data_IF_567114752658
#
_entry.id   IF_567114752658
#
_cell.length_a   1.000
_cell.length_b   1.000
_cell.length_c   1.000
_cell.angle_alpha   90.00
_cell.angle_beta   90.00
_cell.angle_gamma   90.00
#
_symmetry.space_group_name_H-M   'P 1'
#
loop_
_entity.id
_entity.type
_entity.pdbx_description
1 polymer ?
#
# COMPACT_ATOMS: atom_id res chain seq x y z
N UNK A 1 -10.23 -20.33 25.84
CA UNK A 1 -10.41 -19.98 24.77
C UNK A 1 -11.75 -18.57 25.01
N UNK A 2 -12.54 -18.73 26.09
CA UNK A 2 -12.97 -17.49 26.14
C UNK A 2 -12.20 -15.88 26.48
N UNK A 3 -11.02 -15.75 27.34
CA UNK A 3 -10.18 -14.69 27.22
C UNK A 3 -9.46 -14.47 25.98
N UNK A 4 -9.69 -15.42 25.18
CA UNK A 4 -8.10 -15.12 23.92
C UNK A 4 -9.87 -14.36 23.23
N UNK A 5 -10.64 -14.84 22.67
CA UNK A 5 -12.08 -13.93 22.29
C UNK A 5 -12.47 -12.89 22.68
N UNK A 6 -12.00 -12.15 23.53
CA UNK A 6 -12.19 -11.48 24.86
C UNK A 6 -11.17 -10.13 24.19
N UNK A 7 -10.11 -10.42 24.33
CA UNK A 7 -8.64 -9.88 23.78
C UNK A 7 -9.42 -9.37 22.39
N UNK A 8 -9.47 -10.12 21.35
CA UNK A 8 -9.61 -10.27 20.41
C UNK A 8 -11.18 -8.98 19.82
N UNK A 9 -11.58 -9.15 20.55
CA UNK A 9 -13.02 -8.00 20.34
C UNK A 9 -12.71 -6.21 20.65
N UNK A 10 -11.35 -6.46 20.94
CA UNK A 10 -10.79 -4.93 21.71
C UNK A 10 -9.63 -4.35 20.84
N UNK A 11 -9.58 -4.88 20.28
CA UNK A 11 -8.85 -4.33 18.79
C UNK A 11 -9.18 -3.21 17.89
N UNK A 12 -9.80 -2.05 18.25
CA UNK A 12 -10.39 -1.00 18.06
C UNK A 12 -9.39 -0.20 17.77
N UNK A 13 -8.82 -0.52 16.17
CA UNK A 13 -7.76 0.29 15.51
C UNK A 13 -8.52 1.84 15.41
N UNK A 14 -8.09 2.89 15.28
CA UNK A 14 -8.22 3.95 14.90
C UNK A 14 -8.52 4.27 12.97
N UNK A 15 -9.87 3.75 13.07
CA UNK A 15 -9.84 3.90 11.21
C UNK A 15 -9.74 5.30 11.01
N UNK A 16 -9.15 5.09 9.62
CA UNK A 16 -8.55 6.43 8.70
C UNK A 16 -9.43 6.80 7.83
N UNK A 17 -9.85 8.01 7.67
CA UNK A 17 -10.60 8.31 6.47
C UNK A 17 -10.20 8.59 5.29
N UNK A 18 -9.93 8.12 4.37
CA UNK A 18 -9.42 7.95 2.89
C UNK A 18 -9.85 9.19 2.41
N UNK A 19 -8.70 10.25 2.32
CA UNK A 19 -9.20 11.42 2.15
C UNK A 19 -10.10 12.14 2.43
N UNK A 20 -11.06 12.32 1.99
CA UNK A 20 -12.01 13.54 2.15
C UNK A 20 -13.72 12.68 1.72
N UNK A 21 -12.96 11.19 1.00
CA UNK A 21 -14.87 10.13 1.26
C UNK A 21 -15.33 9.91 2.34
N UNK A 22 -16.26 9.18 2.50
CA UNK A 22 -16.48 8.37 3.40
C UNK A 22 -16.12 6.93 3.72
N UNK A 23 -14.92 6.62 3.12
CA UNK A 23 -14.72 5.06 3.05
C UNK A 23 -13.33 5.41 4.22
N UNK A 24 -13.88 4.37 5.29
CA UNK A 24 -12.97 4.01 6.38
C UNK A 24 -11.97 3.07 6.35
N UNK A 25 -10.71 2.68 6.30
CA UNK A 25 -9.56 1.88 6.35
C UNK A 25 -8.37 2.26 7.63
N UNK A 26 -7.86 0.73 7.19
CA UNK A 26 -7.38 0.47 8.74
C UNK A 26 -5.58 1.46 8.38
N UNK A 27 -4.57 1.91 9.43
CA UNK A 27 -3.35 2.98 8.91
C UNK A 27 -2.86 1.72 8.08
N UNK A 28 -2.78 0.91 8.24
CA UNK A 28 -2.30 -0.53 7.58
C UNK A 28 -3.49 -1.32 6.81
N UNK A 29 -2.73 -1.09 5.32
CA UNK A 29 -3.60 -2.38 4.38
C UNK A 29 -2.45 -3.39 3.73
N UNK A 30 -3.28 -4.26 3.23
CA UNK A 30 -2.17 -5.56 1.99
C UNK A 30 -2.05 -5.12 0.85
N UNK A 31 -0.56 -4.93 0.43
CA UNK A 31 -0.26 -4.82 -0.74
C UNK A 31 -0.04 -6.28 -1.51
N UNK A 32 -0.97 -6.21 -3.17
CA UNK A 32 -1.44 -7.45 -3.23
C UNK A 32 -0.33 -8.06 -4.63
N UNK A 33 0.78 -7.61 -5.03
CA UNK A 33 1.73 -7.07 -5.94
C UNK A 33 2.68 -8.63 -6.39
N UNK A 34 3.24 -8.76 -4.61
CA UNK A 34 3.54 -10.20 -4.72
C UNK A 34 2.79 -11.91 -5.19
N UNK A 35 1.39 -11.21 -5.54
CA UNK A 35 0.06 -12.17 -6.15
C UNK A 35 0.30 -12.33 -7.53
N UNK A 36 1.06 -11.55 -8.49
CA UNK A 36 1.23 -11.37 -9.78
C UNK A 36 1.97 -12.53 -10.23
N UNK A 37 2.65 -13.58 -9.30
CA UNK A 37 3.37 -14.51 -10.02
C UNK A 37 2.28 -15.44 -10.82
N UNK A 38 3.43 -15.90 -11.78
CA UNK A 38 2.60 -16.52 -13.09
C UNK A 38 1.80 -15.76 -13.97
N UNK A 39 1.60 -14.66 -14.13
CA UNK A 39 0.81 -13.98 -15.23
C UNK A 39 1.49 -12.84 -15.26
N UNK A 40 0.81 -12.38 -16.89
CA UNK A 40 0.87 -11.12 -17.49
C UNK A 40 2.36 -10.90 -17.47
N UNK A 41 2.88 -9.53 -18.03
CA UNK A 41 4.32 -8.94 -18.55
C UNK A 41 5.21 -9.21 -17.22
N UNK A 42 4.70 -8.69 -15.65
CA UNK A 42 5.17 -8.71 -14.55
C UNK A 42 4.98 -10.17 -13.52
N UNK A 43 4.99 -11.14 -14.25
CA UNK A 43 4.44 -12.47 -13.78
C UNK A 43 5.85 -13.08 -13.33
N UNK A 44 6.59 -12.56 -14.52
CA UNK A 44 7.82 -13.65 -14.34
C UNK A 44 9.27 -13.09 -13.07
N UNK A 45 8.52 -12.00 -12.76
CA UNK A 45 9.32 -11.19 -11.76
C UNK A 45 9.37 -11.73 -9.97
N UNK A 46 8.02 -12.32 -10.02
CA UNK A 46 7.49 -12.71 -8.88
C UNK A 46 7.20 -14.64 -8.85
N UNK A 47 7.60 -14.78 -7.76
CA UNK A 47 7.41 -16.40 -7.35
C UNK A 47 6.09 -16.22 -7.37
N UNK A 48 5.60 -18.03 -8.23
CA UNK A 48 4.10 -18.41 -8.47
C UNK A 48 3.88 -18.85 -6.63
N UNK A 49 2.94 -18.24 -5.87
CA UNK A 49 2.44 -18.58 -4.76
C UNK A 49 1.33 -19.51 -5.14
N UNK A 50 1.16 -20.09 -4.39
CA UNK A 50 -0.52 -21.49 -4.64
C UNK A 50 -1.59 -20.79 -4.01
N UNK A 51 -2.86 -21.11 -4.22
CA UNK A 51 -3.80 -20.37 -3.93
C UNK A 51 -4.03 -20.01 -2.22
N UNK A 52 -3.64 -21.40 -1.81
CA UNK A 52 -3.51 -21.97 -0.67
C UNK A 52 -3.04 -20.81 0.12
N UNK A 53 -1.56 -20.50 -0.06
CA UNK A 53 -0.53 -19.80 0.65
C UNK A 53 -1.07 -18.42 0.67
N UNK A 54 -2.12 -18.30 -0.55
CA UNK A 54 -2.47 -16.68 -0.59
C UNK A 54 -3.22 -16.29 0.13
N UNK A 55 -4.52 -17.12 0.42
CA UNK A 55 -5.76 -17.58 1.02
C UNK A 55 -5.09 -17.45 2.33
N UNK A 56 -4.05 -18.29 3.22
CA UNK A 56 -3.73 -17.87 4.54
C UNK A 56 -2.87 -16.34 5.03
N UNK A 57 -2.34 -16.12 4.05
CA UNK A 57 -1.64 -14.48 4.15
C UNK A 57 -2.92 -13.26 4.17
N UNK A 58 -3.62 -13.80 3.19
CA UNK A 58 -5.38 -12.80 2.79
C UNK A 58 -5.94 -13.02 4.91
N UNK A 59 -6.27 -14.07 5.07
CA UNK A 59 -6.84 -14.45 6.61
C UNK A 59 -6.26 -14.40 7.75
N UNK A 60 -4.67 -14.01 7.70
CA UNK A 60 -4.06 -13.85 9.13
C UNK A 60 -3.92 -12.23 8.54
N UNK A 61 -4.00 -11.44 7.54
CA UNK A 61 -4.61 -10.22 7.44
C UNK A 61 -5.41 -9.56 8.01
N UNK A 62 -6.85 -10.38 7.73
CA UNK A 62 -8.06 -9.85 8.21
C UNK A 62 -7.75 -10.30 9.84
N UNK A 63 -7.35 -11.31 9.92
CA UNK A 63 -7.36 -11.63 11.62
C UNK A 63 -7.15 -10.59 12.35
N UNK A 64 -5.54 -10.18 12.06
CA UNK A 64 -4.64 -8.96 12.43
C UNK A 64 -5.40 -7.89 12.54
N UNK A 65 -6.82 -7.49 11.84
CA UNK A 65 -8.02 -6.44 11.85
C UNK A 65 -7.37 -5.43 10.44
N UNK A 66 -6.69 -5.97 9.59
CA UNK A 66 -6.69 -5.49 8.22
C UNK A 66 -8.06 -5.38 7.50
N UNK A 67 -8.54 -4.11 7.06
CA UNK A 67 -10.07 -3.98 6.29
C UNK A 67 -9.82 -3.70 5.00
N UNK A 68 -8.55 -3.72 4.60
CA UNK A 68 -8.26 -3.27 2.65
C UNK A 68 -7.24 -3.74 2.37
N UNK A 69 -7.11 -4.07 0.64
CA UNK A 69 -6.49 -4.62 0.08
C UNK A 69 -6.02 -3.91 -1.09
N UNK A 70 -4.81 -3.59 -1.52
CA UNK A 70 -4.44 -2.82 -2.77
C UNK A 70 -3.69 -3.71 -4.09
N UNK A 71 -4.48 -3.71 -5.06
CA UNK A 71 -3.96 -4.87 -6.19
C UNK A 71 -3.72 -3.36 -7.61
N UNK A 72 -3.39 -4.49 -8.71
CA UNK A 72 -3.83 -3.55 -9.75
C UNK A 72 -3.89 -4.56 -10.89
N UNK A 73 -4.21 -3.46 -12.47
CA UNK A 73 -4.20 -4.18 -13.34
C UNK A 73 -3.09 -4.60 -13.62
N UNK A 74 -1.84 -3.87 -13.62
CA UNK A 74 -0.46 -4.68 -14.10
C UNK A 74 0.22 -5.97 -13.32
N UNK A 75 -0.81 -5.96 -12.01
CA UNK A 75 -0.10 -7.59 -11.37
C UNK A 75 -0.59 -8.44 -11.65
N UNK A 76 0.01 -9.26 -12.67
CA UNK A 76 0.10 -10.73 -13.61
C UNK A 76 -1.22 -9.77 -14.32
N UNK A 77 -1.61 -9.18 -15.14
CA UNK A 77 -2.38 -8.73 -16.02
C UNK A 77 -4.16 -9.34 -15.24
N UNK A 78 -4.50 -9.21 -14.01
CA UNK A 78 -5.47 -9.51 -13.31
C UNK A 78 -5.37 -11.07 -12.40
N UNK A 79 -4.49 -11.64 -12.48
CA UNK A 79 -3.88 -12.72 -11.76
C UNK A 79 -4.21 -12.51 -9.81
N UNK A 80 -3.61 -11.16 -9.60
CA UNK A 80 -3.62 -10.50 -8.44
C UNK A 80 -5.17 -10.40 -7.72
N UNK A 81 -5.85 -9.40 -8.70
CA UNK A 81 -7.34 -9.53 -8.55
C UNK A 81 -7.99 -10.55 -8.22
N UNK A 82 -7.85 -11.53 -9.29
CA UNK A 82 -8.78 -12.78 -8.86
C UNK A 82 -8.64 -13.46 -7.86
N UNK A 83 -6.91 -13.63 -7.69
CA UNK A 83 -6.50 -14.20 -6.30
C UNK A 83 -6.88 -13.79 -5.05
N UNK A 84 -7.10 -12.32 -4.83
CA UNK A 84 -7.87 -11.67 -3.76
C UNK A 84 -8.70 -11.92 -3.53
N UNK A 85 -9.81 -11.49 -4.98
CA UNK A 85 -11.03 -12.33 -4.85
C UNK A 85 -11.35 -13.90 -4.31
N UNK A 86 -10.85 -14.96 -4.87
CA UNK A 86 -10.68 -16.36 -3.95
C UNK A 86 -10.24 -16.53 -2.69
N UNK A 87 -9.29 -15.72 -2.17
CA UNK A 87 -9.16 -15.51 -0.79
C UNK A 87 -10.16 -14.99 0.04
N UNK A 88 -10.62 -13.66 -0.60
CA UNK A 88 -11.75 -13.41 0.69
C UNK A 88 -12.84 -14.35 0.59
N UNK A 89 -13.79 -14.56 -0.66
CA UNK A 89 -14.18 -15.54 -0.43
C UNK A 89 -14.14 -17.04 0.71
N UNK A 90 -12.91 -17.73 0.22
CA UNK A 90 -12.42 -18.45 1.12
C UNK A 90 -12.06 -17.99 2.48
N UNK A 91 -12.32 -16.89 3.10
CA UNK A 91 -12.54 -16.25 4.53
C UNK A 91 -13.93 -15.71 4.60
N UNK A 92 -14.74 -15.99 3.99
CA UNK A 92 -16.26 -15.79 3.82
C UNK A 92 -16.63 -13.95 4.21
N UNK A 93 -15.45 -13.35 3.50
CA UNK A 93 -15.72 -12.11 3.68
C UNK A 93 -16.55 -11.70 2.31
N UNK A 94 -17.64 -10.21 2.84
CA UNK A 94 -18.09 -9.50 1.54
C UNK A 94 -17.76 -8.24 1.37
N UNK A 95 -18.55 -7.40 0.62
CA UNK A 95 -18.32 -6.23 0.46
C UNK A 95 -18.36 -5.08 1.78
N UNK A 96 -19.09 -5.74 2.54
CA UNK A 96 -19.63 -5.16 3.49
C UNK A 96 -17.99 -4.99 4.69
N UNK A 97 -16.93 -5.92 4.95
CA UNK A 97 -16.28 -6.25 5.15
C UNK A 97 -14.77 -5.69 4.79
N UNK A 98 -15.10 -5.02 3.67
CA UNK A 98 -13.49 -5.10 3.15
C UNK A 98 -13.16 -3.75 1.99
N UNK A 99 -12.40 -3.23 2.10
CA UNK A 99 -12.16 -1.90 1.18
C UNK A 99 -11.13 -2.50 -0.03
N UNK A 100 -11.46 -2.24 -1.69
CA UNK A 100 -10.45 -2.89 -2.21
C UNK A 100 -10.20 -1.76 -3.48
N UNK A 101 -9.02 -1.29 -3.20
CA UNK A 101 -8.20 -0.83 -3.97
C UNK A 101 -7.83 -1.41 -5.63
N UNK A 102 -7.81 -0.89 -6.48
CA UNK A 102 -6.83 -1.25 -7.57
C UNK A 102 -6.78 -0.09 -9.09
N UNK A 103 -6.02 -0.23 -9.56
CA UNK A 103 -5.13 0.57 -10.45
C UNK A 103 -5.71 0.14 -11.50
N UNK A 104 -5.58 1.42 -13.00
CA UNK A 104 -5.15 0.97 -14.16
C UNK A 104 -4.14 1.64 -14.92
N UNK A 105 -3.42 0.54 -15.57
CA UNK A 105 -2.12 0.85 -16.31
C UNK A 105 -1.81 1.85 -17.31
N UNK A 106 -1.52 2.70 -17.29
CA UNK A 106 -1.45 3.90 -18.13
C UNK A 106 -0.99 4.07 -19.39
N UNK A 107 0.22 3.35 -19.63
CA UNK A 107 1.25 3.42 -20.56
C UNK A 107 0.99 2.56 -21.54
N UNK A 108 1.25 3.97 -22.82
CA UNK A 108 0.80 3.94 -24.17
C UNK A 108 -1.03 3.90 -24.50
N UNK A 109 -1.59 4.18 -23.46
CA UNK A 109 -2.59 4.47 -23.62
C UNK A 109 -3.55 6.08 -23.11
N UNK A 110 -4.69 6.31 -23.37
CA UNK A 110 -5.25 7.29 -23.42
C UNK A 110 -6.63 7.11 -22.56
N UNK A 111 -6.64 8.30 -21.97
CA UNK A 111 -7.70 8.52 -20.80
C UNK A 111 -8.83 7.81 -21.29
N UNK A 112 -9.36 8.10 -22.51
CA UNK A 112 -10.60 6.77 -23.35
C UNK A 112 -10.43 5.35 -23.03
N UNK A 113 -8.97 4.82 -22.95
CA UNK A 113 -8.98 3.44 -22.36
C UNK A 113 -9.77 3.04 -21.25
N UNK A 114 -9.89 4.02 -19.80
CA UNK A 114 -10.04 3.97 -18.71
C UNK A 114 -11.59 3.31 -18.71
N UNK A 115 -12.83 3.51 -19.31
CA UNK A 115 -13.78 2.77 -19.33
C UNK A 115 -13.94 1.27 -20.08
N UNK A 116 -13.03 0.98 -20.59
CA UNK A 116 -12.92 -0.29 -21.15
C UNK A 116 -11.94 -1.35 -20.46
N UNK A 117 -11.09 -0.73 -19.87
CA UNK A 117 -10.05 -1.44 -18.95
C UNK A 117 -10.71 -1.64 -17.57
N UNK A 118 -11.76 -0.76 -16.77
CA UNK A 118 -12.67 -1.34 -15.82
C UNK A 118 -13.49 -2.80 -15.59
N UNK A 119 -14.21 -2.93 -17.13
CA UNK A 119 -14.59 -3.79 -17.15
C UNK A 119 -13.95 -5.31 -16.74
N UNK A 120 -13.06 -5.28 -17.17
CA UNK A 120 -11.69 -6.73 -17.07
C UNK A 120 -11.50 -6.77 -15.26
N UNK A 121 -11.55 -5.30 -14.27
CA UNK A 121 -11.09 -5.22 -13.24
C UNK A 121 -12.49 -5.77 -12.66
N UNK A 122 -13.84 -5.23 -12.71
CA UNK A 122 -14.99 -5.85 -12.13
C UNK A 122 -15.21 -7.27 -12.42
N UNK A 123 -14.30 -7.79 -13.89
CA UNK A 123 -14.68 -9.38 -14.22
C UNK A 123 -13.49 -9.73 -13.14
N UNK A 124 -12.48 -9.50 -12.89
CA UNK A 124 -11.45 -10.28 -11.91
C UNK A 124 -11.69 -9.96 -10.60
N UNK A 125 -12.54 -9.00 -10.24
CA UNK A 125 -12.97 -8.83 -8.43
C UNK A 125 -14.26 -9.55 -8.31
N UNK A 126 -15.17 -10.18 -9.42
CA UNK A 126 -15.77 -11.56 -9.29
C UNK A 126 -16.95 -10.90 -8.22
N UNK A 127 -17.60 -9.62 -8.37
CA UNK A 127 -18.49 -9.48 -7.22
C UNK A 127 -18.16 -8.52 -6.18
N UNK A 128 -16.83 -8.31 -5.92
CA UNK A 128 -16.49 -7.53 -4.94
C UNK A 128 -16.27 -5.61 -5.54
N UNK A 129 -16.65 -5.01 -4.98
CA UNK A 129 -16.79 -3.60 -5.39
C UNK A 129 -15.56 -2.86 -5.22
N UNK A 130 -15.05 -1.96 -6.71
CA UNK A 130 -13.80 -1.19 -6.51
C UNK A 130 -14.31 0.00 -5.60
N UNK A 131 -14.12 0.31 -3.85
CA UNK A 131 -13.77 0.98 -3.16
C UNK A 131 -12.83 2.66 -3.76
N UNK A 132 -11.66 2.07 -3.98
CA UNK A 132 -10.84 3.16 -5.05
C UNK A 132 -9.66 2.68 -6.20
N UNK A 133 -10.33 3.68 -7.28
CA UNK A 133 -9.46 3.48 -8.50
C UNK A 133 -8.60 4.58 -8.73
N UNK A 134 -7.32 3.90 -9.50
CA UNK A 134 -6.13 5.01 -9.12
C UNK A 134 -5.54 4.66 -10.57
N UNK A 135 -5.15 6.26 -11.07
CA UNK A 135 -3.74 6.36 -12.24
C UNK A 135 -2.79 5.67 -12.10
N UNK A 136 -2.30 4.38 -12.37
CA UNK A 136 -0.94 3.72 -11.95
C UNK A 136 0.16 4.05 -11.38
N UNK A 137 0.93 5.41 -12.92
CA UNK A 137 1.36 6.11 -12.75
C UNK A 137 1.44 7.17 -14.01
N UNK A 138 2.14 8.47 -13.90
CA UNK A 138 1.64 9.16 -15.01
C UNK A 138 2.53 9.29 -15.94
N UNK A 139 1.94 7.87 -16.97
CA UNK A 139 2.56 7.84 -18.28
C UNK A 139 1.71 7.43 -19.76
N UNK A 140 0.65 8.44 -19.78
CA UNK A 140 -0.50 8.00 -20.34
C UNK A 140 -0.06 9.39 -21.11
N UNK A 141 -0.43 9.37 -22.47
CA UNK A 141 -0.69 10.08 -23.31
C UNK A 141 -1.85 11.39 -23.58
N UNK A 142 -2.59 11.37 -22.11
CA UNK A 142 -3.44 12.25 -21.85
C UNK A 142 -3.03 13.02 -20.45
N UNK A 143 -3.86 14.36 -20.02
CA UNK A 143 -3.40 15.18 -19.10
C UNK A 143 -3.86 14.85 -17.95
N UNK A 144 -3.74 14.61 -16.78
CA UNK A 144 -4.13 14.65 -15.70
C UNK A 144 -5.74 14.94 -15.71
N UNK A 145 -6.34 16.31 -16.19
CA UNK A 145 -7.73 16.49 -16.71
C UNK A 145 -8.79 15.35 -17.10
N UNK A 146 -8.49 15.31 -18.19
CA UNK A 146 -8.80 14.05 -18.95
C UNK A 146 -9.28 12.28 -18.29
N UNK A 147 -8.00 12.40 -17.26
CA UNK A 147 -7.57 10.65 -16.72
C UNK A 147 -9.03 10.67 -15.56
N UNK A 148 -8.69 12.41 -15.09
CA UNK A 148 -9.61 12.37 -13.47
C UNK A 148 -11.19 12.28 -13.90
N UNK A 149 -11.56 13.33 -15.48
CA UNK A 149 -13.01 13.24 -15.83
C UNK A 149 -13.68 11.62 -16.48
N UNK A 150 -12.57 10.85 -17.05
CA UNK A 150 -12.70 9.59 -17.34
C UNK A 150 -13.15 8.74 -16.39
N UNK A 151 -12.53 9.20 -14.98
CA UNK A 151 -12.60 8.31 -13.52
C UNK A 151 -13.89 8.85 -13.16
N UNK A 152 -14.03 10.20 -12.97
CA UNK A 152 -15.34 10.68 -12.48
C UNK A 152 -16.92 9.97 -13.04
N UNK A 153 -16.60 10.01 -14.83
CA UNK A 153 -17.25 9.29 -15.35
C UNK A 153 -17.72 7.48 -14.59
N UNK A 154 -17.06 7.05 -14.59
CA UNK A 154 -16.80 5.96 -13.62
C UNK A 154 -17.75 5.90 -12.18
N UNK A 155 -17.26 6.67 -11.66
CA UNK A 155 -18.07 7.05 -10.34
C UNK A 155 -19.49 7.42 -10.62
N UNK A 156 -20.05 8.02 -11.69
CA UNK A 156 -21.18 8.78 -11.96
C UNK A 156 -21.82 7.45 -12.56
N UNK A 157 -21.58 5.97 -12.71
CA UNK A 157 -21.92 4.86 -13.24
C UNK A 157 -21.73 3.88 -12.11
N UNK A 158 -21.54 4.62 -11.03
CA UNK A 158 -21.87 3.55 -9.71
C UNK A 158 -20.79 2.34 -10.16
N UNK A 159 -19.93 2.23 -10.95
CA UNK A 159 -18.65 1.43 -11.38
C UNK A 159 -17.08 1.10 -10.22
N UNK A 160 -17.10 2.55 -9.56
CA UNK A 160 -16.55 3.16 -8.30
C UNK A 160 -17.02 3.81 -7.67
N UNK A 161 -16.03 3.39 -6.43
CA UNK A 161 -16.60 4.68 -5.71
C UNK A 161 -15.42 5.52 -5.25
N UNK A 162 -14.54 5.96 -4.99
CA UNK A 162 -13.61 7.07 -5.34
C UNK A 162 -12.42 7.17 -6.24
N UNK A 163 -11.96 8.19 -6.29
CA UNK A 163 -10.94 8.45 -7.64
C UNK A 163 -9.60 8.69 -6.75
N UNK A 164 -8.30 8.18 -7.21
CA UNK A 164 -6.86 8.45 -6.53
C UNK A 164 -5.78 8.14 -7.77
N UNK A 165 -4.16 8.58 -7.60
CA UNK A 165 -3.65 8.53 -8.55
C UNK A 165 -2.31 8.42 -7.76
N UNK A 166 -1.63 7.32 -8.53
CA UNK A 166 -0.58 7.15 -8.34
C UNK A 166 1.36 7.42 -8.16
N UNK A 167 2.07 7.86 -7.90
CA UNK A 167 3.50 8.77 -8.51
C UNK A 167 3.36 9.82 -9.15
N UNK A 168 1.90 10.72 -8.84
CA UNK A 168 1.63 12.07 -8.95
C UNK A 168 2.80 13.56 -8.49
N UNK A 169 3.16 14.22 -9.60
CA UNK A 169 4.05 15.31 -8.99
C UNK A 169 3.09 16.24 -7.70
N UNK A 170 3.47 17.43 -7.29
CA UNK A 170 2.56 18.03 -6.48
C UNK A 170 1.54 19.01 -7.99
N UNK A 171 2.07 19.31 -8.79
CA UNK A 171 1.45 19.90 -9.39
C UNK A 171 0.61 19.24 -10.04
N UNK A 172 1.06 17.74 -10.65
CA UNK A 172 0.03 16.93 -11.13
C UNK A 172 -0.93 17.02 -10.28
N UNK A 173 -1.07 16.59 -8.57
CA UNK A 173 -1.86 16.69 -8.05
C UNK A 173 -2.96 17.36 -7.87
N UNK A 174 -2.35 18.53 -7.66
CA UNK A 174 -3.38 20.16 -7.81
C UNK A 174 -4.05 19.59 -9.06
N UNK A 175 -3.49 19.67 -10.10
CA UNK A 175 -4.40 19.53 -11.59
C UNK A 175 -5.79 18.75 -11.67
N UNK A 176 -4.96 17.12 -11.39
CA UNK A 176 -5.89 16.00 -10.50
C UNK A 176 -6.65 16.85 -9.76
N UNK A 177 -6.84 17.27 -8.80
CA UNK A 177 -7.90 17.70 -7.48
C UNK A 177 -8.97 18.84 -8.17
N UNK A 178 -8.26 19.63 -9.02
CA UNK A 178 -8.94 20.47 -9.26
C UNK A 178 -10.28 20.21 -10.45
N UNK A 179 -9.68 18.91 -11.24
CA UNK A 179 -10.75 18.54 -12.27
C UNK A 179 -11.94 17.87 -11.57
N UNK A 180 -11.29 16.75 -10.19
CA UNK A 180 -12.39 16.15 -9.85
C UNK A 180 -13.23 17.52 -9.17
N UNK A 181 -12.59 18.28 -8.33
CA UNK A 181 -13.57 19.12 -7.95
C UNK A 181 -14.77 19.83 -8.57
N UNK A 182 -14.60 20.04 -9.98
CA UNK A 182 -15.31 20.59 -11.34
C UNK A 182 -16.77 19.83 -10.99
N UNK A 183 -16.34 18.16 -10.64
CA UNK A 183 -17.30 16.94 -10.83
C UNK A 183 -17.92 17.09 -9.67
N UNK A 184 -17.90 17.98 -8.39
CA UNK A 184 -18.23 17.67 -6.93
C UNK A 184 -17.48 16.63 -6.50
N UNK A 185 -16.51 15.81 -6.70
CA UNK A 185 -16.22 14.67 -6.09
C UNK A 185 -14.14 15.45 -5.54
N UNK A 186 -14.15 14.37 -4.57
CA UNK A 186 -12.67 14.50 -4.01
C UNK A 186 -11.42 13.68 -4.88
N UNK A 187 -10.18 13.99 -4.72
CA UNK A 187 -9.36 13.14 -5.04
C UNK A 187 -8.87 12.40 -3.93
N UNK A 188 -8.74 11.40 -3.56
CA UNK A 188 -8.76 10.40 -2.23
C UNK A 188 -7.63 10.49 -2.04
N UNK A 189 -6.57 9.90 -2.32
CA UNK A 189 -5.13 9.13 -2.22
C UNK A 189 -3.98 9.92 -3.84
N UNK A 190 -2.57 9.97 -3.44
CA UNK A 190 -1.99 9.66 -3.97
C UNK A 190 -0.85 8.39 -3.39
N UNK A 191 -0.79 7.41 -3.98
CA UNK A 191 -0.12 6.56 -4.04
C UNK A 191 1.33 6.86 -4.08
N UNK A 192 2.52 6.96 -3.20
CA UNK A 192 3.70 7.18 -3.72
C UNK A 192 4.36 6.41 -2.99
N UNK A 193 5.57 6.01 -3.60
CA UNK A 193 7.18 5.52 -2.32
C UNK A 193 7.55 6.13 -0.86
N UNK A 194 7.13 5.79 -0.07
CA UNK A 194 7.84 6.22 1.34
C UNK A 194 8.43 5.43 2.07
N UNK A 195 9.00 5.91 2.94
CA UNK A 195 9.83 5.04 4.04
C UNK A 195 11.08 5.47 4.39
N UNK A 196 11.66 5.38 5.89
CA UNK A 196 12.95 5.52 6.23
C UNK A 196 13.83 5.29 5.62
N UNK A 197 13.95 4.75 4.48
CA UNK A 197 15.21 5.19 3.42
C UNK A 197 14.24 5.21 2.05
N UNK A 198 12.89 6.55 1.97
CA UNK A 198 12.89 7.45 0.93
C UNK A 198 11.90 8.45 1.36
N UNK A 199 12.22 9.27 1.34
CA UNK A 199 12.04 10.56 2.20
C UNK A 199 11.64 12.06 1.14
N UNK A 200 11.71 11.24 -0.15
CA UNK A 200 11.65 12.14 -0.81
C UNK A 200 10.30 13.26 -1.11
N UNK A 201 9.11 12.65 -0.81
CA UNK A 201 8.15 13.46 -0.86
C UNK A 201 7.39 14.47 0.20
N UNK A 202 8.69 14.55 1.30
CA UNK A 202 8.77 15.46 1.93
C UNK A 202 9.29 16.47 1.65
N UNK A 203 10.37 16.60 0.67
CA UNK A 203 11.14 17.35 0.22
C UNK A 203 10.48 17.94 -1.18
N UNK A 204 9.90 17.15 -1.84
CA UNK A 204 9.36 17.57 -3.31
C UNK A 204 8.23 18.35 -2.88
N UNK A 205 7.88 18.87 -2.18
CA UNK A 205 6.11 19.41 -2.20
C UNK A 205 4.84 18.69 -2.36
N UNK A 206 5.35 17.21 -2.69
CA UNK A 206 4.26 16.08 -2.80
C UNK A 206 3.25 15.70 -1.27
N UNK A 207 3.96 15.50 0.02
CA UNK A 207 3.01 15.70 0.95
C UNK A 207 2.60 16.85 1.43
N UNK A 208 3.60 18.02 1.39
CA UNK A 208 2.41 19.35 1.85
C UNK A 208 1.16 19.74 0.74
N UNK A 209 1.34 19.48 -0.30
CA UNK A 209 0.12 19.24 -1.44
C UNK A 209 -0.85 18.21 -0.94
N UNK A 210 -0.43 17.31 -0.67
CA UNK A 210 -1.65 16.16 -0.49
C UNK A 210 -2.33 16.93 1.51
N UNK A 211 -1.46 17.20 1.90
CA UNK A 211 -2.03 17.97 3.36
C UNK A 211 -2.65 18.70 2.97
N UNK A 212 -2.24 19.85 2.31
CA UNK A 212 -3.03 20.84 2.00
C UNK A 212 -4.47 20.56 1.19
N UNK A 213 -4.83 19.81 0.39
CA UNK A 213 -5.85 19.52 -0.47
C UNK A 213 -6.67 18.30 -0.02
N UNK A 214 -5.97 17.46 1.52
CA UNK A 214 -6.89 16.86 2.09
C UNK A 214 -6.92 15.45 1.27
N UNK A 215 -5.96 15.22 0.57
CA UNK A 215 -5.65 13.75 -0.04
C UNK A 215 -4.60 12.93 0.75
N UNK A 216 -5.10 11.86 1.03
CA UNK A 216 -4.71 11.02 1.79
C UNK A 216 -3.26 10.18 1.05
N UNK A 217 -2.31 10.05 1.85
CA UNK A 217 -0.80 9.31 1.15
C UNK A 217 -0.94 8.14 1.08
N UNK A 218 -0.82 6.78 0.35
CA UNK A 218 -0.88 5.71 0.35
C UNK A 218 1.00 5.55 0.25
N UNK A 219 1.43 4.82 1.31
CA UNK A 219 3.02 4.57 0.88
C UNK A 219 3.12 3.31 0.74
N UNK A 220 3.66 2.64 -0.60
CA UNK A 220 4.10 2.06 -1.02
C UNK A 220 5.99 1.63 -0.58
N UNK A 221 6.24 0.22 -0.36
CA UNK A 221 7.46 -0.58 -0.43
C UNK A 221 7.89 0.37 1.15
N UNK A 222 7.42 -0.10 2.37
CA UNK A 222 7.23 0.78 3.48
C UNK A 222 8.82 0.51 4.09
N UNK A 223 8.91 -0.54 3.29
CA UNK A 223 9.96 -1.62 4.40
C UNK A 223 11.30 -1.43 3.50
N UNK A 224 11.39 -1.01 2.92
CA UNK A 224 12.62 -0.40 1.77
C UNK A 224 12.87 -2.27 1.29
N UNK A 225 12.03 -2.78 0.44
CA UNK A 225 12.50 -3.59 -0.50
C UNK A 225 12.63 -4.87 1.05
N UNK A 226 12.72 -4.82 2.11
CA UNK A 226 13.30 -5.63 3.10
C UNK A 226 14.29 -5.10 3.41
N UNK A 227 14.96 -4.24 3.74
CA UNK A 227 16.15 -3.48 4.13
C UNK A 227 15.66 -3.46 5.38
N UNK A 228 14.53 -3.22 5.70
CA UNK A 228 14.22 -2.81 7.40
C UNK A 228 13.79 -3.29 8.58
N UNK A 229 13.99 -5.21 7.56
CA UNK A 229 13.53 -5.93 8.29
C UNK A 229 14.59 -6.47 8.96
N UNK A 230 16.11 -6.24 8.90
CA UNK A 230 16.91 -6.23 9.43
C UNK A 230 17.58 -7.74 8.98
N UNK A 231 16.85 -8.42 7.77
CA UNK A 231 16.79 -9.90 7.60
C UNK A 231 18.31 -9.89 7.02
N UNK A 232 19.11 -8.54 6.07
CA UNK A 232 19.80 -8.68 5.16
C UNK A 232 21.07 -8.47 6.12
N UNK A 233 20.57 -7.70 7.22
CA UNK A 233 21.62 -7.33 7.90
C UNK A 233 22.44 -8.78 8.74
N UNK A 234 21.44 -9.39 9.07
CA UNK A 234 21.90 -10.23 9.63
C UNK A 234 22.50 -11.76 8.74
N UNK A 235 21.69 -11.94 7.83
CA UNK A 235 22.09 -12.82 7.03
C UNK A 235 22.31 -12.14 5.71
N UNK A 236 23.33 -11.69 4.58
CA UNK A 236 23.74 -11.28 3.71
C UNK A 236 23.95 -12.54 2.81
N UNK A 237 24.03 -13.55 2.68
CA UNK A 237 23.75 -14.60 1.89
C UNK A 237 22.28 -14.86 1.47
N UNK A 238 21.08 -14.39 2.23
CA UNK A 238 19.70 -14.09 1.62
C UNK A 238 19.82 -13.58 0.23
N UNK A 239 21.17 -12.11 -0.37
CA UNK A 239 20.87 -11.83 -1.48
C UNK A 239 21.30 -12.66 -2.97
N UNK A 240 21.89 -14.07 -2.59
CA UNK A 240 22.66 -14.82 -3.38
C UNK A 240 21.23 -15.27 -3.90
N UNK A 241 20.01 -15.43 -3.78
CA UNK A 241 19.08 -15.53 -4.22
C UNK A 241 18.03 -14.34 -5.05
N UNK A 242 19.06 -13.38 -5.42
CA UNK A 242 18.22 -11.99 -5.88
C UNK A 242 19.25 -11.87 -6.79
N UNK A 243 18.57 -11.50 -8.52
CA UNK A 243 18.85 -11.44 -9.88
C UNK A 243 20.30 -10.22 -9.23
N UNK A 244 21.19 -10.11 -10.34
CA UNK A 244 22.12 -8.96 -10.19
C UNK A 244 22.21 -7.39 -10.03
N UNK A 245 21.40 -7.40 -10.39
CA UNK A 245 21.02 -5.18 -10.32
C UNK A 245 19.90 -5.45 -8.65
N UNK A 246 19.58 -6.67 -8.71
CA UNK A 246 19.11 -6.15 -6.62
C UNK A 246 19.90 -6.51 -6.29
N UNK A 247 20.83 -7.33 -5.92
CA UNK A 247 22.23 -8.16 -5.08
C UNK A 247 23.22 -6.51 -5.05
N UNK A 248 23.06 -5.75 -6.18
CA UNK A 248 23.99 -4.18 -5.88
C UNK A 248 22.90 -3.16 -5.59
N UNK A 249 22.05 -2.85 -5.92
CA UNK A 249 21.51 -2.01 -5.31
C UNK A 249 21.29 -2.70 -3.65
N UNK A 250 20.82 -3.33 -3.34
CA UNK A 250 20.47 -3.86 -1.63
C UNK A 250 22.11 -3.85 -0.95
N UNK A 251 22.99 -3.95 -1.27
CA UNK A 251 24.18 -4.40 -0.95
C UNK A 251 24.86 -3.15 -0.12
N UNK A 252 24.46 -1.83 -1.36
CA UNK A 252 24.55 -0.34 -0.66
C UNK A 252 23.91 0.16 0.15
N UNK A 253 22.34 -0.31 -0.14
CA UNK A 253 21.77 0.08 1.04
C UNK A 253 21.96 -0.47 1.98
N UNK A 254 22.47 -1.85 2.66
CA UNK A 254 22.69 -2.42 3.94
C UNK A 254 23.48 -1.51 4.26
N UNK A 255 24.97 -1.67 4.07
CA UNK A 255 25.59 -0.28 4.72
C UNK A 255 25.01 0.83 5.06
N UNK A 256 24.81 1.56 4.17
CA UNK A 256 23.54 3.11 4.84
C UNK A 256 22.47 2.61 6.03
N UNK A 257 22.17 1.89 5.94
CA UNK A 257 20.57 1.58 6.81
C UNK A 257 20.91 0.50 8.06
N UNK A 258 22.90 0.79 8.31
CA UNK A 258 23.07 -0.48 9.15
C UNK A 258 22.41 0.44 10.56
N UNK A 259 22.62 1.43 11.06
CA UNK A 259 22.38 2.58 12.10
C UNK A 259 21.40 2.47 12.26
N UNK A 260 20.23 2.58 11.33
CA UNK A 260 18.93 2.76 11.36
C UNK A 260 18.18 1.34 11.63
N UNK A 261 18.69 0.46 10.91
CA UNK A 261 18.37 -1.08 11.66
C UNK A 261 18.56 -1.31 12.66
N UNK A 262 19.98 -0.95 13.51
CA UNK A 262 20.13 -1.63 15.17
C UNK A 262 19.25 -0.49 16.13
N UNK A 263 18.93 0.67 15.49
CA UNK A 263 17.82 1.29 16.90
C UNK A 263 16.35 0.58 16.21
N UNK A 264 16.14 0.58 14.95
CA UNK A 264 14.69 -0.37 14.73
C UNK A 264 14.35 -1.25 15.63
N UNK A 265 15.73 -2.37 15.80
CA UNK A 265 15.94 -3.66 16.81
C UNK A 265 16.06 -3.13 17.81
N UNK A 266 16.83 -2.12 18.51
CA UNK A 266 16.92 -1.14 19.94
C UNK A 266 15.53 -1.01 20.22
N UNK A 267 14.79 -0.15 19.37
CA UNK A 267 13.52 -0.08 19.89
C UNK A 267 12.31 -0.91 19.56
N UNK A 268 12.12 -1.78 18.80
CA UNK A 268 11.75 -3.51 18.74
C UNK A 268 11.46 -4.11 20.29
N UNK A 269 13.00 -4.08 20.50
CA UNK A 269 13.70 -4.92 22.09
C UNK A 269 12.44 -4.03 22.71
N UNK A 270 12.22 -3.05 23.13
CA UNK A 270 11.38 -2.33 24.37
C UNK A 270 9.91 -3.08 24.05
N UNK A 271 9.22 -3.10 23.10
CA UNK A 271 8.31 -3.30 22.69
C UNK A 271 7.82 -4.63 22.63
N UNK A 272 9.03 -5.78 22.30
CA UNK A 272 8.88 -7.09 22.05
C UNK A 272 7.82 -7.14 21.06
N UNK A 273 8.43 -6.07 19.84
CA UNK A 273 8.19 -5.92 18.45
C UNK A 273 9.48 -6.60 17.35
N UNK A 274 9.20 -6.65 15.93
CA UNK A 274 9.96 -6.26 15.08
C UNK A 274 10.60 -5.42 14.60
N UNK A 275 11.88 -5.23 14.49
CA UNK A 275 12.19 -3.81 13.12
C UNK A 275 11.39 -3.57 12.54
N UNK A 276 10.58 -4.73 11.31
CA UNK A 276 9.34 -4.29 10.63
C UNK A 276 8.75 -3.85 11.20
N UNK A 277 7.91 -3.96 12.51
CA UNK A 277 6.53 -3.10 13.16
C UNK A 277 6.89 -1.80 13.57
N UNK A 278 8.58 -1.47 13.99
CA UNK A 278 8.90 -0.46 14.13
C UNK A 278 8.26 0.63 12.82
N UNK A 279 9.42 0.24 11.68
CA UNK A 279 9.62 0.83 10.80
C UNK A 279 8.26 0.91 9.86
N UNK A 280 7.27 0.36 10.12
CA UNK A 280 5.78 0.37 9.81
C UNK A 280 5.10 1.36 10.32
N UNK A 281 5.49 1.46 11.75
CA UNK A 281 4.35 2.40 13.28
C UNK A 281 5.34 3.52 12.62
N UNK A 282 6.22 3.92 12.74
CA UNK A 282 7.25 5.64 12.11
C UNK A 282 6.38 6.03 11.07
N UNK A 283 6.21 5.26 9.91
CA UNK A 283 5.44 5.57 8.62
C UNK A 283 3.97 5.61 8.77
N UNK A 284 2.95 5.06 9.95
CA UNK A 284 1.88 5.54 10.07
C UNK A 284 1.51 6.27 10.90
N UNK A 285 2.43 6.98 12.01
CA UNK A 285 2.44 7.86 13.08
C UNK A 285 3.20 9.51 12.73
N UNK A 286 4.55 8.67 12.05
CA UNK A 286 4.97 10.43 12.15
C UNK A 286 4.87 11.21 11.83
N UNK A 287 3.71 11.12 10.61
CA UNK A 287 3.08 12.61 9.74
C UNK A 287 1.50 12.68 10.44
N UNK A 288 1.37 12.30 11.48
CA UNK A 288 -0.16 12.09 11.97
C UNK A 288 -0.93 10.96 11.08
N UNK A 289 -2.33 11.23 10.58
CA UNK A 289 -3.29 10.02 9.49
C UNK A 289 -3.25 10.60 8.54
N UNK A 290 -2.25 11.63 7.96
CA UNK A 290 -2.44 12.01 6.51
C UNK A 290 -1.74 10.38 6.22
N UNK A 291 -0.82 9.80 6.31
CA UNK A 291 0.07 8.58 5.60
C UNK A 291 -0.76 7.38 6.14
N UNK A 292 -1.18 6.58 5.17
CA UNK A 292 -1.42 5.16 5.57
C UNK A 292 -0.08 4.18 4.23
N UNK A 293 -0.11 3.14 4.89
CA UNK A 293 1.25 2.39 3.93
C UNK A 293 0.16 0.59 3.70
N UNK A 294 1.37 0.19 2.72
CA UNK A 294 0.52 -1.29 1.71
C UNK A 294 2.03 -2.22 2.19
N UNK A 295 2.45 -2.78 3.28
CA UNK A 295 3.41 -3.95 2.93
C UNK A 295 2.78 -5.02 2.23
N UNK A 296 3.62 -5.66 1.34
CA UNK A 296 2.85 -6.82 0.55
C UNK A 296 3.79 -7.74 1.32
N UNK A 297 3.07 -9.15 1.39
CA UNK A 297 3.20 -10.22 2.33
C UNK A 297 3.10 -11.25 1.60
N UNK A 298 4.14 -12.37 1.60
CA UNK A 298 4.38 -13.98 0.79
C UNK A 298 4.55 -15.22 1.77
N UNK A 299 3.90 -14.43 3.04
CA UNK A 299 4.25 -15.79 4.03
C UNK A 299 2.91 -15.11 5.31
N UNK A 300 2.76 -15.81 6.24
CA UNK A 300 1.52 -15.91 7.03
C UNK A 300 1.71 -14.49 8.15
N UNK A 301 3.63 -14.67 8.66
CA UNK A 301 3.82 -14.16 9.56
C UNK A 301 4.27 -12.26 9.79
N UNK A 302 4.20 -12.56 8.21
CA UNK A 302 4.41 -11.25 7.51
C UNK A 302 3.10 -10.27 7.56
N UNK A 303 2.39 -10.53 7.36
CA UNK A 303 0.95 -10.52 6.92
C UNK A 303 0.56 -10.07 9.13
N UNK A 304 0.89 -10.85 9.60
CA UNK A 304 0.75 -10.77 11.46
C UNK A 304 1.52 -9.48 11.89
N UNK A 305 2.89 -9.38 11.10
CA UNK A 305 3.88 -8.43 11.78
C UNK A 305 3.31 -6.77 11.21
N UNK A 306 2.56 -6.85 9.79
CA UNK A 306 1.86 -5.68 9.35
C UNK A 306 0.62 -5.48 10.20
N UNK A 307 0.17 -6.51 10.69
CA UNK A 307 -1.19 -5.92 11.52
C UNK A 307 -0.65 -5.46 12.74
N UNK A 308 0.05 -6.19 13.48
CA UNK A 308 0.53 -6.17 14.36
C UNK A 308 1.39 -4.99 14.51
N UNK A 309 1.84 -4.56 13.57
CA UNK A 309 2.59 -2.70 13.84
C UNK A 309 1.67 -1.33 14.36
N UNK A 310 0.19 -1.86 14.19
CA UNK A 310 -0.91 -0.92 14.28
C UNK A 310 -1.40 -1.27 16.06
N UNK A 311 -0.58 -1.99 16.61
CA UNK A 311 -1.36 -2.51 18.36
C UNK A 311 -0.64 -1.66 18.95
N UNK A 312 0.92 -0.84 18.81
CA UNK A 312 1.73 -0.13 19.61
C UNK A 312 1.65 1.24 19.12
N UNK A 313 2.15 1.97 19.72
CA UNK A 313 2.82 3.52 19.78
C UNK A 313 4.30 4.33 19.90
N UNK A 314 4.48 4.03 18.79
CA UNK A 314 6.29 4.79 19.34
C UNK A 314 6.36 6.38 20.00
N UNK A 315 6.65 6.65 21.20
CA UNK A 315 7.28 7.74 21.85
C UNK A 315 7.59 8.87 20.82
N UNK A 316 7.24 10.00 21.05
CA UNK A 316 7.97 10.95 20.44
C UNK A 316 9.36 11.18 20.40
N UNK A 317 9.78 11.39 21.27
CA UNK A 317 11.83 10.75 21.12
C UNK A 317 11.88 9.75 19.97
N UNK A 318 10.81 8.23 20.28
CA UNK A 318 11.30 7.73 19.15
C UNK A 318 11.00 7.46 17.71
N UNK A 319 9.84 8.90 17.24
CA UNK A 319 9.55 9.07 16.36
C UNK A 319 11.15 10.35 16.07
N UNK A 320 11.20 10.86 16.53
CA UNK A 320 12.33 12.03 16.86
C UNK A 320 13.36 11.38 16.41
N UNK A 321 14.19 10.51 17.34
CA UNK A 321 15.63 9.65 16.61
C UNK A 321 15.26 8.71 15.54
N UNK A 322 14.28 8.33 14.63
CA UNK A 322 14.36 7.68 13.26
C UNK A 322 14.31 8.78 12.73
N UNK A 323 13.63 9.91 12.94
CA UNK A 323 13.27 10.81 12.22
C UNK A 323 14.82 11.34 11.71
N UNK A 324 15.49 11.60 12.66
CA UNK A 324 16.90 12.04 12.33
C UNK A 324 18.05 11.35 11.62
N UNK A 325 17.83 10.03 11.86
CA UNK A 325 18.86 8.94 11.52
C UNK A 325 18.27 8.63 10.02
N UNK A 326 17.16 9.02 9.70
CA UNK A 326 16.65 8.75 8.09
C UNK A 326 16.66 10.29 7.59
N UNK A 327 16.51 11.03 8.16
CA UNK A 327 16.74 12.72 7.46
C UNK A 327 17.57 12.65 6.10
N UNK A 328 18.84 11.89 5.88
CA UNK A 328 20.05 11.72 4.58
C UNK A 328 19.54 11.23 3.59
N UNK A 329 17.93 10.03 3.44
CA UNK A 329 17.66 9.07 2.98
C UNK A 329 16.84 10.12 1.77
#
# INVERSE_FOLDING_TARGET
MEGIKRMMTQLQFNLRTLGKTDIQITPIGLGMMEFAGGGGLMGPAFPVISQEKKNAVVKAALEGGINWFDTAELYGAGVSEASLTKALKAAGKTNDDVVVATKWWPLFRTARNIPHSIEDRIRFLDGYSIALYMVHQPLSFSSPEAEMNAMADLVDAGKIRSVGVSNFSAERMRRAHRALQKRGLPLAVNQVRYSLLDRSIEKNGVLDTAKELGVTIIAYTPLGSGLLTGKYHKNPDLLQNKSFFWRLRLNGGIQKSRSLVKTLEEIGNKYNVTPAQVALNWVISFHGESIVTIPGATKVHQAQESAGAMTFRLSDEELTQLDRLSSSY
#
